data_IF_484430363245
#
_entry.id   IF_484430363245
#
_cell.length_a   1.000
_cell.length_b   1.000
_cell.length_c   1.000
_cell.angle_alpha   90.00
_cell.angle_beta   90.00
_cell.angle_gamma   90.00
#
_symmetry.space_group_name_H-M   'P 1'
#
loop_
_entity.id
_entity.type
_entity.pdbx_description
1 polymer ?
#
# COMPACT_ATOMS: atom_id res chain seq x y z
N UNK A 1 -39.37 17.14 69.80
CA UNK A 1 -40.62 16.16 70.07
C UNK A 1 -40.14 15.17 69.76
N UNK A 2 -39.61 14.47 71.02
CA UNK A 2 -39.40 13.15 71.22
C UNK A 2 -37.60 12.63 71.41
N UNK A 3 -36.91 12.00 71.94
CA UNK A 3 -35.83 11.57 72.49
C UNK A 3 -35.67 10.32 72.01
N UNK A 4 -34.30 9.76 72.27
CA UNK A 4 -33.70 8.32 72.72
C UNK A 4 -34.16 7.27 71.40
N UNK A 5 -33.07 6.44 71.19
CA UNK A 5 -32.64 5.40 72.08
C UNK A 5 -31.24 4.85 71.17
N UNK A 6 -30.17 4.66 72.23
CA UNK A 6 -28.72 4.07 72.14
C UNK A 6 -28.90 2.45 72.28
N UNK A 7 -27.93 1.45 71.57
CA UNK A 7 -27.57 0.62 71.92
C UNK A 7 -28.08 -0.38 71.35
N UNK A 8 -27.10 -1.84 70.80
CA UNK A 8 -25.77 -2.74 71.60
C UNK A 8 -25.38 -3.33 70.46
N UNK A 9 -23.86 -2.98 70.58
CA UNK A 9 -22.93 -3.93 70.48
C UNK A 9 -23.01 -5.73 69.89
N UNK A 10 -22.34 -6.29 69.31
CA UNK A 10 -22.64 -7.82 68.46
C UNK A 10 -20.78 -8.16 68.36
N UNK A 11 -19.87 -7.94 69.04
CA UNK A 11 -18.68 -8.88 68.66
C UNK A 11 -19.10 -10.07 68.78
N UNK A 12 -17.88 -10.71 67.37
CA UNK A 12 -17.77 -12.45 67.63
C UNK A 12 -16.41 -12.19 66.53
N UNK A 13 -16.07 -13.40 66.87
CA UNK A 13 -14.56 -13.02 67.55
C UNK A 13 -13.31 -14.12 66.02
N UNK A 14 -13.01 -13.74 65.64
CA UNK A 14 -11.80 -14.55 64.52
C UNK A 14 -11.45 -15.66 64.80
N UNK A 15 -11.33 -16.62 63.91
CA UNK A 15 -10.55 -17.63 63.92
C UNK A 15 -8.71 -17.42 62.53
N UNK A 16 -8.53 -16.85 62.88
CA UNK A 16 -6.73 -17.53 62.74
C UNK A 16 -6.13 -17.91 61.22
N UNK A 17 -5.23 -17.28 60.59
CA UNK A 17 -4.30 -17.29 59.23
C UNK A 17 -4.48 -18.77 58.83
N UNK A 18 -4.40 -19.00 57.11
CA UNK A 18 -3.39 -19.77 57.21
C UNK A 18 -3.09 -19.06 55.47
N UNK A 19 -1.79 -19.46 55.37
CA UNK A 19 -0.98 -18.17 54.22
C UNK A 19 -1.54 -18.54 53.41
N UNK A 20 -2.02 -17.68 52.62
CA UNK A 20 -1.71 -18.11 50.82
C UNK A 20 -0.49 -17.05 50.26
N UNK A 21 0.59 -18.26 50.41
CA UNK A 21 1.32 -17.73 48.67
C UNK A 21 1.42 -16.81 48.25
N UNK A 22 2.87 -16.42 47.83
CA UNK A 22 2.80 -15.08 47.28
C UNK A 22 2.22 -15.10 45.72
N UNK A 23 1.46 -14.64 45.41
CA UNK A 23 1.71 -14.14 43.94
C UNK A 23 2.58 -14.25 43.28
N UNK A 24 2.66 -15.63 42.90
CA UNK A 24 4.17 -15.78 42.05
C UNK A 24 3.33 -15.54 40.73
N UNK A 25 3.35 -14.39 39.70
CA UNK A 25 3.18 -13.97 38.47
C UNK A 25 4.10 -15.49 38.12
N UNK A 26 3.90 -16.83 37.76
CA UNK A 26 4.58 -17.48 37.08
C UNK A 26 4.39 -17.27 35.36
N UNK A 27 5.27 -16.87 35.12
CA UNK A 27 5.03 -16.32 33.46
C UNK A 27 5.29 -17.79 33.19
N UNK A 28 4.63 -18.42 32.62
CA UNK A 28 4.82 -20.31 32.81
C UNK A 28 4.45 -19.93 30.97
N UNK A 29 5.40 -19.40 29.74
CA UNK A 29 5.62 -19.62 28.31
C UNK A 29 4.07 -18.81 27.87
N UNK A 30 4.51 -18.60 26.53
CA UNK A 30 3.99 -17.08 25.38
C UNK A 30 2.41 -17.67 25.23
N UNK A 31 1.87 -18.45 26.14
CA UNK A 31 0.18 -19.40 25.61
C UNK A 31 -0.22 -19.41 27.00
N UNK A 32 -0.43 -18.24 27.67
CA UNK A 32 -2.32 -18.72 28.74
C UNK A 32 -2.77 -16.97 28.93
N UNK A 33 -4.55 -17.64 28.47
CA UNK A 33 -5.11 -16.56 28.88
C UNK A 33 -5.34 -15.54 30.07
N UNK A 34 -5.26 -14.49 30.06
CA UNK A 34 -5.99 -14.02 31.17
C UNK A 34 -7.16 -13.74 31.32
N UNK A 35 -7.85 -14.30 32.48
CA UNK A 35 -9.44 -13.90 32.71
C UNK A 35 -9.41 -13.51 33.61
N UNK A 36 -10.05 -12.64 33.78
CA UNK A 36 -10.17 -11.56 34.68
C UNK A 36 -12.16 -11.23 34.28
N UNK A 37 -12.83 -12.22 35.24
CA UNK A 37 -14.05 -11.66 35.15
C UNK A 37 -14.85 -11.36 36.25
N UNK A 38 -15.08 -9.96 36.43
CA UNK A 38 -15.82 -9.56 37.28
C UNK A 38 -17.18 -9.48 37.23
N UNK A 39 -17.74 -10.31 38.23
CA UNK A 39 -19.44 -10.70 38.36
C UNK A 39 -20.38 -9.40 37.54
N UNK A 40 -21.03 -9.60 36.85
CA UNK A 40 -22.23 -9.33 36.09
C UNK A 40 -22.58 -8.36 35.17
N UNK A 41 -21.01 -8.37 34.12
CA UNK A 41 -21.51 -8.03 32.68
C UNK A 41 -21.01 -8.64 31.72
N UNK A 42 -21.45 -8.95 30.42
CA UNK A 42 -21.42 -9.40 29.22
C UNK A 42 -20.07 -10.43 29.23
N UNK A 43 -20.17 -11.27 28.77
CA UNK A 43 -18.93 -11.75 28.87
C UNK A 43 -18.80 -11.61 26.78
N UNK A 44 -17.78 -10.75 26.71
CA UNK A 44 -17.20 -10.77 25.19
C UNK A 44 -16.25 -11.97 25.38
N UNK A 45 -16.64 -13.14 24.28
CA UNK A 45 -15.86 -13.82 23.84
C UNK A 45 -14.89 -12.87 22.94
N UNK A 46 -13.35 -12.95 23.44
CA UNK A 46 -12.28 -12.75 22.80
C UNK A 46 -11.95 -13.89 22.11
N UNK A 47 -11.85 -14.03 20.60
CA UNK A 47 -11.64 -14.99 20.20
C UNK A 47 -10.35 -15.18 20.06
N UNK A 48 -9.68 -16.07 20.29
CA UNK A 48 -7.84 -16.40 20.08
C UNK A 48 -7.36 -16.99 18.97
N UNK A 49 -7.86 -16.23 18.04
CA UNK A 49 -7.44 -16.75 16.75
C UNK A 49 -6.85 -15.34 16.28
N UNK A 50 -5.74 -15.39 16.90
CA UNK A 50 -4.38 -15.18 17.16
C UNK A 50 -4.70 -14.70 15.18
N UNK A 51 -4.78 -13.60 14.61
CA UNK A 51 -4.60 -12.98 13.46
C UNK A 51 -2.99 -13.83 13.10
N UNK A 52 -2.98 -15.31 12.10
CA UNK A 52 -1.52 -15.52 11.59
C UNK A 52 -1.25 -14.08 10.72
N UNK A 53 -0.45 -13.66 11.56
CA UNK A 53 0.14 -12.44 10.49
C UNK A 53 0.92 -12.49 9.25
N UNK A 54 -0.17 -12.13 8.35
CA UNK A 54 0.10 -12.49 7.07
C UNK A 54 1.21 -12.77 6.76
N UNK A 55 2.13 -13.77 6.69
CA UNK A 55 3.00 -13.95 6.26
C UNK A 55 3.83 -13.37 4.89
N UNK A 56 4.13 -12.29 5.21
CA UNK A 56 4.12 -10.98 3.55
C UNK A 56 5.39 -12.11 3.16
N UNK A 57 5.08 -12.56 1.80
CA UNK A 57 6.88 -13.06 1.02
C UNK A 57 7.75 -12.03 1.48
N UNK A 58 8.94 -11.92 1.91
CA UNK A 58 10.07 -11.70 2.20
C UNK A 58 10.88 -11.66 1.21
N UNK A 59 10.86 -11.03 -0.18
CA UNK A 59 11.93 -11.24 -0.87
C UNK A 59 13.59 -11.58 -0.30
N UNK A 60 14.84 -11.76 -1.06
CA UNK A 60 15.67 -11.75 -0.09
C UNK A 60 16.15 -11.17 0.39
N UNK A 61 16.10 -9.66 0.33
CA UNK A 61 16.24 -7.95 0.91
C UNK A 61 15.10 -7.07 1.00
N UNK A 62 14.25 -7.60 0.27
CA UNK A 62 12.67 -6.60 0.23
C UNK A 62 12.03 -7.27 0.87
N UNK A 63 10.83 -6.71 1.31
CA UNK A 63 9.39 -6.90 1.43
C UNK A 63 8.88 -5.95 0.53
N UNK A 64 7.61 -6.27 -0.14
CA UNK A 64 7.06 -5.31 -1.48
C UNK A 64 5.53 -5.22 -0.17
N UNK A 65 5.40 -3.50 0.02
CA UNK A 65 4.72 -3.23 1.20
C UNK A 65 3.11 -3.02 -0.02
N UNK A 66 3.52 -2.35 -0.97
CA UNK A 66 2.19 -2.07 -1.88
C UNK A 66 2.87 -1.55 -3.58
N UNK A 67 1.85 -2.00 -4.40
CA UNK A 67 2.02 -1.78 -6.05
C UNK A 67 1.22 -0.63 -6.36
N UNK A 68 1.31 0.22 -7.30
CA UNK A 68 0.93 1.44 -7.72
C UNK A 68 1.28 1.31 -9.13
N UNK A 69 -0.21 1.34 -10.00
CA UNK A 69 0.14 2.03 -11.49
C UNK A 69 -0.31 2.89 -11.17
N UNK A 70 0.22 4.42 -11.38
CA UNK A 70 -0.07 5.53 -11.51
C UNK A 70 -0.22 6.72 -12.84
N UNK A 71 -0.97 7.02 -13.12
CA UNK A 71 -0.77 7.77 -14.48
C UNK A 71 -0.36 8.94 -14.59
N UNK A 72 0.86 8.72 -15.56
CA UNK A 72 1.35 10.23 -16.23
C UNK A 72 0.73 11.63 -15.81
N UNK A 73 1.65 12.81 -15.32
CA UNK A 73 1.31 14.37 -15.37
C UNK A 73 0.58 14.35 -16.72
N UNK A 74 -0.81 15.02 -16.66
CA UNK A 74 -1.30 15.40 -18.67
C UNK A 74 -1.65 13.85 -19.33
N UNK A 75 -2.04 12.73 -18.38
CA UNK A 75 -2.64 11.27 -18.88
C UNK A 75 -3.90 11.88 -20.16
N UNK A 76 -4.17 12.96 -20.11
CA UNK A 76 -5.65 13.38 -21.25
C UNK A 76 -4.99 14.62 -21.79
N UNK A 77 -5.35 14.52 -22.74
CA UNK A 77 -5.38 15.88 -23.77
C UNK A 77 -6.02 16.91 -23.61
N UNK A 78 -6.81 17.33 -22.27
CA UNK A 78 -7.37 18.29 -22.05
C UNK A 78 -6.61 19.22 -21.08
N UNK A 79 -5.36 18.04 -20.55
CA UNK A 79 -4.37 18.41 -19.68
C UNK A 79 -3.27 19.46 -20.59
N UNK A 80 -2.99 19.17 -21.85
CA UNK A 80 -2.07 19.49 -22.93
C UNK A 80 -2.25 21.21 -23.44
N UNK A 81 -3.18 22.08 -22.90
CA UNK A 81 -3.11 22.79 -23.54
C UNK A 81 -3.71 22.79 -25.40
N UNK A 82 -3.13 23.91 -25.77
CA UNK A 82 -3.66 24.10 -27.03
C UNK A 82 -2.74 23.72 -27.90
N UNK A 83 -1.37 23.04 -27.56
CA UNK A 83 -0.39 22.10 -28.35
C UNK A 83 -0.55 20.79 -27.95
N UNK A 84 -1.61 19.99 -28.39
CA UNK A 84 -1.95 18.47 -28.49
C UNK A 84 -0.85 17.63 -28.90
N UNK A 85 0.31 18.19 -29.85
CA UNK A 85 1.13 17.31 -30.69
C UNK A 85 2.33 17.47 -29.11
N UNK A 86 2.69 18.08 -28.15
CA UNK A 86 3.70 17.64 -26.92
C UNK A 86 3.51 16.86 -26.06
N UNK A 87 1.91 16.55 -25.94
CA UNK A 87 1.50 15.11 -24.96
C UNK A 87 1.40 13.89 -25.68
N UNK A 88 1.65 13.40 -27.10
CA UNK A 88 1.00 12.14 -28.08
C UNK A 88 1.94 11.07 -27.27
N UNK A 89 3.00 11.20 -26.24
CA UNK A 89 3.72 10.08 -25.85
C UNK A 89 3.02 9.83 -24.74
N UNK A 90 2.88 10.76 -24.15
CA UNK A 90 2.22 10.96 -22.28
C UNK A 90 0.57 10.69 -22.53
N UNK A 91 0.32 10.94 -23.21
CA UNK A 91 -1.53 10.23 -23.11
C UNK A 91 -1.76 9.35 -22.93
N UNK A 92 -2.38 8.38 -22.10
CA UNK A 92 -2.81 7.58 -21.74
C UNK A 92 -1.27 6.74 -21.14
N UNK A 93 -0.29 7.57 -20.59
CA UNK A 93 0.74 6.87 -20.20
C UNK A 93 0.64 6.51 -18.78
N UNK A 94 0.96 5.38 -17.98
CA UNK A 94 1.14 5.20 -16.81
C UNK A 94 2.35 4.70 -16.08
N UNK A 95 3.08 4.66 -15.18
CA UNK A 95 4.16 4.55 -14.35
C UNK A 95 3.67 3.45 -13.22
N UNK A 96 4.97 2.42 -12.84
CA UNK A 96 4.67 1.83 -11.59
C UNK A 96 5.74 2.26 -10.64
N UNK A 97 4.83 2.28 -9.75
CA UNK A 97 5.51 2.07 -8.32
C UNK A 97 5.72 1.45 -7.53
N UNK A 98 6.60 1.33 -6.66
CA UNK A 98 6.67 -0.18 -5.61
C UNK A 98 6.83 0.87 -4.54
N UNK A 99 6.11 0.60 -3.12
CA UNK A 99 6.77 0.63 -1.85
C UNK A 99 6.88 -0.35 -1.06
N UNK A 100 8.42 -0.50 -1.18
CA UNK A 100 9.05 -1.57 -0.57
C UNK A 100 10.54 -1.20 0.79
N UNK A 101 9.83 -2.16 1.77
CA UNK A 101 10.70 -2.01 2.67
C UNK A 101 12.33 -3.01 2.99
N UNK A 102 13.20 -2.65 3.07
CA UNK A 102 14.44 -3.25 3.88
C UNK A 102 13.95 -4.12 4.64
N UNK A 103 14.40 -5.79 4.59
CA UNK A 103 14.13 -6.53 5.76
C UNK A 103 15.53 -7.21 6.06
N UNK A 104 16.85 -6.73 5.33
CA UNK A 104 17.94 -7.12 5.44
C UNK A 104 19.23 -6.14 6.37
N UNK A 105 19.45 -6.91 7.56
CA UNK A 105 20.10 -6.64 8.89
C UNK A 105 21.00 -5.36 8.43
N UNK A 106 21.51 -5.80 6.82
CA UNK A 106 22.73 -4.77 6.66
C UNK A 106 22.26 -3.57 5.72
N UNK A 107 22.94 -2.21 5.12
CA UNK A 107 22.89 -1.69 4.33
C UNK A 107 23.17 -2.35 3.07
N UNK A 108 21.95 -2.10 2.15
CA UNK A 108 22.23 -2.49 0.68
C UNK A 108 21.80 -1.53 -0.81
N UNK A 109 22.41 -1.58 -1.99
CA UNK A 109 22.18 -1.15 -2.51
C UNK A 109 21.01 -1.73 -3.87
N UNK A 110 20.20 -1.05 -4.25
CA UNK A 110 19.15 -1.33 -5.25
C UNK A 110 19.81 -0.74 -6.86
N UNK A 111 20.79 -1.53 -8.02
CA UNK A 111 21.08 -1.00 -8.80
C UNK A 111 20.37 -0.69 -10.13
N UNK A 112 19.34 -1.75 -10.16
CA UNK A 112 18.98 -1.59 -11.46
C UNK A 112 16.85 -2.15 -10.91
N UNK A 113 16.48 -1.74 -12.42
CA UNK A 113 14.85 -2.38 -11.81
C UNK A 113 14.43 -2.79 -12.83
N UNK A 114 13.52 -3.80 -13.86
CA UNK A 114 13.14 -4.01 -15.01
C UNK A 114 11.56 -4.47 -14.80
N UNK A 115 10.59 -3.87 -15.90
CA UNK A 115 9.23 -4.70 -15.80
C UNK A 115 9.29 -4.85 -17.28
N UNK A 116 8.53 -6.23 -17.35
CA UNK A 116 7.73 -6.92 -18.77
C UNK A 116 6.52 -6.78 -18.54
N UNK A 117 5.90 -6.41 -19.65
CA UNK A 117 4.62 -7.33 -19.45
C UNK A 117 4.46 -8.48 -20.25
N UNK A 118 3.88 -9.43 -19.73
CA UNK A 118 3.42 -11.10 -19.90
C UNK A 118 2.21 -11.03 -20.16
N UNK A 119 2.22 -11.69 -21.75
CA UNK A 119 0.59 -11.72 -22.44
C UNK A 119 0.27 -10.65 -23.00
N UNK A 120 0.88 -9.64 -24.53
CA UNK A 120 1.14 -8.76 -24.85
C UNK A 120 -0.69 -8.91 -26.10
N UNK A 121 -1.53 -8.33 -25.77
CA UNK A 121 -2.17 -7.57 -26.37
C UNK A 121 -1.71 -6.23 -26.91
N UNK A 122 -1.80 -6.04 -28.15
CA UNK A 122 -1.40 -4.95 -29.45
C UNK A 122 -2.21 -3.59 -28.51
N UNK A 123 -2.18 -3.09 -27.07
CA UNK A 123 -3.05 -2.67 -26.49
C UNK A 123 -2.25 -1.58 -25.26
N UNK A 124 -1.38 -2.16 -25.11
CA UNK A 124 0.36 -1.98 -24.34
C UNK A 124 1.25 -1.87 -25.15
N UNK A 125 2.18 -0.29 -24.67
CA UNK A 125 3.17 0.15 -25.58
C UNK A 125 3.92 0.19 -24.68
N UNK A 126 5.30 0.35 -25.10
CA UNK A 126 5.90 1.67 -23.81
C UNK A 126 5.74 2.76 -24.50
N UNK A 127 5.86 3.46 -23.40
CA UNK A 127 5.74 4.80 -23.25
C UNK A 127 6.96 5.58 -22.89
N UNK A 128 7.12 6.71 -23.06
CA UNK A 128 8.08 7.27 -22.36
C UNK A 128 8.56 7.12 -20.78
N UNK A 129 9.57 7.17 -20.47
CA UNK A 129 10.05 6.93 -19.29
C UNK A 129 10.01 7.93 -17.92
N UNK A 130 9.94 7.24 -16.63
CA UNK A 130 9.78 7.95 -15.85
C UNK A 130 11.30 8.99 -15.42
N UNK A 131 11.67 9.80 -15.06
CA UNK A 131 12.79 10.26 -14.69
C UNK A 131 12.98 11.17 -13.47
N UNK A 132 14.10 11.10 -12.68
CA UNK A 132 14.15 11.84 -11.93
C UNK A 132 14.80 11.04 -10.37
N UNK A 133 15.13 11.02 -9.30
CA UNK A 133 15.14 11.10 -7.90
C UNK A 133 14.78 9.50 -7.54
N UNK A 134 13.88 9.27 -7.97
CA UNK A 134 12.94 8.06 -7.62
C UNK A 134 12.82 6.86 -8.37
N UNK A 135 13.28 7.15 -9.62
CA UNK A 135 13.26 6.79 -10.89
C UNK A 135 14.29 5.38 -11.11
N UNK A 136 14.28 4.26 -10.83
CA UNK A 136 15.00 3.27 -10.81
C UNK A 136 15.08 2.42 -12.37
N UNK A 137 16.40 3.12 -13.16
CA UNK A 137 16.95 2.87 -13.96
C UNK A 137 17.00 0.67 -14.62
N UNK A 138 16.94 0.53 -15.56
CA UNK A 138 16.93 -1.04 -16.14
C UNK A 138 18.59 -1.20 -16.10
N UNK A 139 19.27 -0.19 -16.61
CA UNK A 139 20.44 0.35 -16.87
C UNK A 139 21.52 0.72 -15.31
N UNK A 140 22.66 -0.19 -14.38
CA UNK A 140 23.21 0.40 -13.46
C UNK A 140 23.62 2.13 -13.92
N UNK A 141 24.28 2.17 -14.61
CA UNK A 141 25.20 3.07 -15.52
C UNK A 141 23.73 4.69 -15.47
N UNK A 142 22.84 4.29 -15.80
CA UNK A 142 21.73 5.52 -16.24
C UNK A 142 20.89 6.03 -14.84
N UNK A 143 21.34 5.54 -13.79
CA UNK A 143 20.47 6.00 -12.63
C UNK A 143 21.08 7.43 -12.28
N UNK A 144 20.11 8.57 -12.24
CA UNK A 144 20.74 9.84 -11.88
C UNK A 144 20.84 10.14 -10.59
N UNK A 145 20.48 9.50 -9.59
CA UNK A 145 20.67 9.52 -8.01
C UNK A 145 20.50 8.08 -7.43
N UNK A 146 22.00 7.19 -7.49
CA UNK A 146 22.26 6.26 -7.22
C UNK A 146 21.73 5.95 -5.81
N UNK A 147 22.20 7.33 -4.72
CA UNK A 147 21.61 7.23 -3.24
C UNK A 147 20.54 6.87 -3.02
N UNK A 148 19.57 7.47 -3.49
CA UNK A 148 18.04 7.21 -3.41
C UNK A 148 18.11 5.61 -3.49
N UNK A 149 18.65 4.99 -4.19
CA UNK A 149 18.08 3.62 -4.05
C UNK A 149 19.10 2.96 -2.93
N UNK A 150 19.82 3.53 -1.59
CA UNK A 150 20.85 2.69 -0.96
C UNK A 150 19.62 2.72 0.63
N UNK A 151 19.21 1.54 0.75
CA UNK A 151 17.97 0.80 1.79
C UNK A 151 19.57 0.94 3.16
N UNK A 152 18.79 1.20 4.33
CA UNK A 152 18.99 1.10 5.66
C UNK A 152 17.96 -0.04 6.14
N UNK A 153 18.79 -0.89 7.33
CA UNK A 153 17.77 -2.04 7.66
C UNK A 153 16.81 -1.65 8.42
N UNK A 154 15.62 -2.30 7.38
CA UNK A 154 14.30 -1.53 8.28
C UNK A 154 13.25 -0.07 7.19
N UNK A 155 14.33 0.42 6.20
CA UNK A 155 13.46 1.66 5.49
C UNK A 155 12.86 1.12 4.63
N UNK A 156 12.16 2.25 4.19
CA UNK A 156 10.63 2.13 3.89
C UNK A 156 10.76 2.96 2.37
N UNK A 157 11.11 2.85 1.06
CA UNK A 157 11.22 3.68 0.36
C UNK A 157 10.04 3.59 -0.55
N UNK A 158 9.63 4.73 -1.48
CA UNK A 158 8.65 4.41 -2.86
C UNK A 158 10.12 4.76 -4.02
N UNK A 159 9.56 3.60 -4.56
CA UNK A 159 10.66 3.62 -5.93
C UNK A 159 9.66 3.54 -7.24
N UNK A 160 10.02 4.44 -8.13
CA UNK A 160 9.53 4.32 -9.56
C UNK A 160 10.49 3.54 -10.20
N UNK A 161 9.86 2.45 -11.08
CA UNK A 161 10.05 2.01 -12.17
C UNK A 161 10.60 2.88 -13.66
N UNK A 162 11.38 3.23 -13.89
CA UNK A 162 12.06 4.08 -14.96
C UNK A 162 11.22 3.64 -16.45
N UNK A 163 10.64 2.63 -16.44
CA UNK A 163 9.90 2.49 -17.76
C UNK A 163 7.95 2.15 -18.10
N UNK A 164 7.93 3.44 -18.52
CA UNK A 164 6.41 3.62 -19.19
C UNK A 164 5.81 3.00 -19.33
N UNK A 165 4.21 2.80 -19.71
CA UNK A 165 3.28 2.06 -20.34
C UNK A 165 2.14 3.03 -21.00
N UNK A 166 2.16 3.04 -22.30
CA UNK A 166 0.96 3.88 -22.91
C UNK A 166 -0.45 2.48 -22.94
N UNK A 167 -1.20 2.51 -22.27
CA UNK A 167 -2.33 2.22 -21.88
C UNK A 167 -3.42 2.74 -22.93
N UNK A 168 -3.66 2.08 -24.57
CA UNK A 168 -4.27 2.74 -24.98
C UNK A 168 -5.86 2.09 -24.91
N UNK A 169 -6.88 3.74 -25.17
CA UNK A 169 -8.15 3.57 -24.52
C UNK A 169 -8.53 3.58 -22.93
N UNK A 170 -7.44 3.69 -22.27
CA UNK A 170 -7.75 3.72 -21.09
C UNK A 170 -8.37 4.43 -20.23
N UNK A 171 -8.61 6.05 -21.15
CA UNK A 171 -9.80 7.08 -21.18
C UNK A 171 -11.42 6.75 -21.07
N UNK A 172 -11.48 5.99 -22.07
CA UNK A 172 -12.63 5.27 -22.36
C UNK A 172 -13.89 5.16 -20.86
N UNK A 173 -12.88 4.60 -20.18
CA UNK A 173 -13.92 4.16 -18.78
C UNK A 173 -13.94 5.14 -18.15
N UNK A 174 -12.95 6.34 -18.34
CA UNK A 174 -13.91 7.62 -17.22
C UNK A 174 -14.30 8.43 -18.13
N UNK A 175 -15.43 8.27 -18.75
CA UNK A 175 -15.98 8.71 -19.51
C UNK A 175 -17.83 8.80 -19.04
N UNK A 176 -18.74 9.45 -19.58
CA UNK A 176 -19.98 9.94 -18.54
C UNK A 176 -19.82 10.21 -17.13
N UNK A 177 -20.55 9.64 -16.77
CA UNK A 177 -21.34 9.82 -15.32
C UNK A 177 -20.13 9.49 -14.20
N UNK A 178 -18.87 8.46 -14.85
CA UNK A 178 -18.23 8.47 -13.53
C UNK A 178 -17.55 9.50 -13.18
N UNK A 179 -17.41 10.65 -14.64
CA UNK A 179 -16.62 11.98 -14.13
C UNK A 179 -17.72 12.67 -13.38
N UNK A 180 -18.80 12.55 -12.71
CA UNK A 180 -19.70 13.35 -12.24
C UNK A 180 -20.05 12.81 -10.67
N UNK A 181 -20.05 11.34 -10.92
CA UNK A 181 -20.64 10.62 -9.26
C UNK A 181 -19.41 10.42 -8.42
N UNK A 182 -18.20 10.36 -8.74
CA UNK A 182 -17.19 9.76 -8.21
C UNK A 182 -16.42 11.39 -7.01
N UNK A 183 -17.26 10.49 -5.81
CA UNK A 183 -16.45 11.15 -4.62
C UNK A 183 -15.08 10.77 -4.64
N UNK A 184 -13.88 11.46 -4.61
CA UNK A 184 -12.22 11.12 -4.87
C UNK A 184 -12.25 12.04 -3.80
N UNK A 185 -10.86 11.74 -2.91
CA UNK A 185 -9.89 12.14 -1.52
C UNK A 185 -8.84 12.92 -2.55
N UNK A 186 -8.44 13.82 -2.17
CA UNK A 186 -7.28 14.38 -2.42
C UNK A 186 -5.91 13.77 -1.29
N UNK A 187 -6.51 13.28 -0.41
CA UNK A 187 -5.37 12.35 0.04
C UNK A 187 -4.35 12.25 -1.13
N UNK A 188 -3.03 11.97 -0.49
CA UNK A 188 -2.13 10.92 -1.60
C UNK A 188 -1.48 9.71 -1.65
N UNK A 189 -1.66 8.97 -2.31
CA UNK A 189 -2.33 9.00 -3.56
C UNK A 189 -3.69 8.78 -3.37
N UNK A 190 -4.56 9.92 -4.18
CA UNK A 190 -5.83 10.43 -4.64
C UNK A 190 -7.11 8.70 -4.65
N UNK A 191 -8.15 8.71 -3.82
CA UNK A 191 -8.58 7.30 -3.66
C UNK A 191 -9.52 7.49 -4.56
N UNK A 192 -10.61 6.32 -5.01
CA UNK A 192 -12.02 6.02 -4.96
C UNK A 192 -12.38 4.80 -4.42
N UNK A 193 -12.71 5.56 -2.74
CA UNK A 193 -12.59 4.13 -1.68
C UNK A 193 -14.74 3.43 -2.16
N UNK A 194 -14.50 3.56 -3.52
CA UNK A 194 -15.53 2.54 -4.40
C UNK A 194 -15.36 1.05 -4.63
N UNK A 195 -15.34 0.19 -4.02
CA UNK A 195 -15.05 -1.20 -4.79
C UNK A 195 -15.45 -1.64 -5.57
N UNK A 196 -17.26 -1.07 -6.21
CA UNK A 196 -17.77 -1.69 -7.15
C UNK A 196 -16.80 -0.99 -8.61
N UNK A 197 -16.47 0.49 -8.38
CA UNK A 197 -15.84 0.89 -9.45
C UNK A 197 -14.49 -0.01 -9.58
N UNK A 198 -13.49 -0.12 -9.07
CA UNK A 198 -12.71 -1.22 -9.01
C UNK A 198 -12.73 -2.27 -9.69
N UNK A 199 -14.17 -3.00 -9.05
CA UNK A 199 -14.34 -4.15 -10.17
C UNK A 199 -14.55 -3.66 -11.43
N UNK A 200 -15.58 -3.23 -11.94
CA UNK A 200 -15.99 -2.64 -13.49
C UNK A 200 -14.97 -2.05 -13.79
N UNK A 201 -13.89 -1.43 -13.15
CA UNK A 201 -12.57 -0.83 -13.74
C UNK A 201 -12.01 -2.33 -14.06
N UNK A 202 -11.37 -3.61 -12.98
CA UNK A 202 -11.17 -5.02 -13.48
C UNK A 202 -11.58 -5.70 -14.77
N UNK A 203 -12.55 -5.44 -14.95
CA UNK A 203 -13.48 -6.05 -15.80
C UNK A 203 -13.38 -5.39 -16.97
N UNK A 204 -13.49 -3.74 -17.29
CA UNK A 204 -12.85 -3.28 -18.23
C UNK A 204 -11.42 -3.63 -18.89
N UNK A 205 -10.40 -3.46 -18.13
CA UNK A 205 -8.84 -3.92 -18.43
C UNK A 205 -9.26 -5.61 -18.90
N UNK A 206 -9.83 -6.24 -18.25
CA UNK A 206 -9.89 -7.58 -18.66
C UNK A 206 -10.03 -7.94 -20.23
N UNK A 207 -11.60 -7.33 -20.59
CA UNK A 207 -11.98 -6.71 -21.76
C UNK A 207 -10.83 -6.29 -22.74
N UNK A 208 -10.49 -5.05 -22.38
CA UNK A 208 -9.35 -4.04 -23.18
C UNK A 208 -7.88 -4.47 -23.65
N UNK A 209 -7.48 -5.46 -22.80
CA UNK A 209 -5.96 -5.47 -22.48
C UNK A 209 -5.57 -7.70 -22.35
N UNK A 210 -6.73 -8.00 -22.15
CA UNK A 210 -6.83 -9.58 -21.82
C UNK A 210 -6.79 -9.98 -20.51
N UNK A 211 -7.88 -11.09 -20.09
CA UNK A 211 -6.93 -11.59 -18.21
C UNK A 211 -6.52 -11.73 -18.05
N UNK A 212 -5.28 -12.11 -18.75
CA UNK A 212 -4.01 -12.76 -18.47
C UNK A 212 -3.08 -12.58 -18.79
N UNK A 213 -3.14 -10.91 -18.62
CA UNK A 213 -2.17 -9.41 -18.64
C UNK A 213 -1.39 -9.31 -17.18
N UNK A 214 0.05 -9.67 -16.93
CA UNK A 214 0.71 -9.64 -16.15
C UNK A 214 1.58 -8.47 -16.51
N UNK A 215 2.53 -7.88 -15.46
CA UNK A 215 3.52 -6.95 -15.42
C UNK A 215 4.22 -7.71 -14.66
N UNK A 216 5.73 -8.40 -14.92
CA UNK A 216 6.99 -8.93 -14.02
C UNK A 216 7.91 -7.99 -13.99
N UNK A 217 7.89 -7.93 -12.60
CA UNK A 217 8.78 -6.56 -11.95
C UNK A 217 9.83 -7.82 -11.34
N UNK A 218 11.05 -7.11 -11.82
CA UNK A 218 12.76 -7.81 -11.39
C UNK A 218 13.64 -6.05 -10.97
N UNK A 219 13.85 -6.32 -9.45
CA UNK A 219 15.08 -5.74 -9.04
C UNK A 219 16.26 -6.36 -8.54
N UNK A 220 17.18 -5.48 -8.81
CA UNK A 220 18.53 -6.29 -8.81
C UNK A 220 19.42 -5.45 -7.73
N UNK A 221 20.80 -6.04 -7.18
CA UNK A 221 22.05 -5.22 -6.47
C UNK A 221 22.75 -5.93 -7.54
N UNK A 222 23.88 -4.78 -7.38
CA UNK A 222 25.46 -4.76 -7.52
C UNK A 222 24.86 -5.61 -9.38
N UNK A 223 25.93 -6.50 -9.55
CA UNK A 223 25.87 -6.47 -11.69
C UNK A 223 24.64 -7.80 -11.84
N UNK A 224 23.24 -7.09 -11.83
CA UNK A 224 22.11 -7.89 -12.09
C UNK A 224 21.94 -9.01 -10.88
N UNK A 225 22.31 -8.82 -9.54
CA UNK A 225 22.16 -9.94 -8.89
C UNK A 225 20.81 -9.58 -8.41
N UNK A 226 19.14 -10.62 -8.74
CA UNK A 226 17.70 -10.21 -8.72
C UNK A 226 17.67 -10.70 -6.98
N UNK A 227 17.15 -9.25 -6.15
CA UNK A 227 17.16 -9.24 -4.81
C UNK A 227 15.71 -9.51 -4.69
N UNK A 228 14.33 -9.72 -6.28
CA UNK A 228 13.01 -9.34 -5.93
C UNK A 228 12.79 -9.29 -7.06
N UNK A 229 11.48 -10.68 -7.55
CA UNK A 229 11.34 -11.00 -8.44
C UNK A 229 9.46 -11.41 -8.33
N UNK A 230 8.27 -10.27 -9.24
CA UNK A 230 7.13 -11.00 -8.73
C UNK A 230 6.34 -10.47 -10.02
N UNK A 231 5.51 -11.33 -10.01
CA UNK A 231 4.42 -10.90 -11.43
C UNK A 231 2.84 -10.56 -10.81
N UNK A 232 2.47 -9.21 -11.36
CA UNK A 232 1.48 -8.39 -10.95
C UNK A 232 0.59 -8.69 -12.11
N UNK A 233 -0.91 -8.78 -12.23
CA UNK A 233 -2.14 -8.66 -12.50
C UNK A 233 -2.63 -7.55 -13.22
N UNK A 234 -2.79 -7.16 -13.97
CA UNK A 234 -3.10 -5.86 -14.28
C UNK A 234 -4.50 -5.78 -14.24
N UNK A 235 -5.47 -7.08 -14.45
CA UNK A 235 -7.09 -7.30 -14.36
C UNK A 235 -7.42 -7.44 -13.06
N UNK A 236 -6.53 -7.60 -12.32
CA UNK A 236 -6.82 -8.19 -11.02
C UNK A 236 -6.02 -7.09 -9.62
N UNK A 237 -6.67 -5.63 -10.25
CA UNK A 237 -6.55 -5.11 -8.47
C UNK A 237 -7.24 -5.19 -7.72
N UNK A 238 -7.17 -4.30 -6.45
CA UNK A 238 -7.28 -4.05 -4.94
C UNK A 238 -7.98 -2.57 -5.09
N UNK A 239 -8.64 -2.72 -3.78
CA UNK A 239 -8.70 -0.92 -2.82
C UNK A 239 -7.89 -0.76 -1.66
N UNK A 240 -7.92 -0.17 -1.02
CA UNK A 240 -7.25 0.60 0.24
C UNK A 240 -7.20 -0.69 0.96
N UNK A 241 -7.91 -1.51 1.26
CA UNK A 241 -8.06 -2.70 1.84
C UNK A 241 -8.30 -4.09 1.09
N UNK A 242 -8.04 -4.02 0.68
CA UNK A 242 -7.35 -5.21 -0.44
C UNK A 242 -6.05 -5.34 -0.01
N UNK A 243 -5.93 -6.73 0.52
CA UNK A 243 -5.01 -7.45 1.15
C UNK A 243 -5.07 -8.27 0.32
N UNK A 244 -3.41 -7.84 -0.86
CA UNK A 244 -2.69 -8.65 -1.90
C UNK A 244 -2.75 -10.26 -1.55
N UNK A 245 -3.00 -11.53 -1.90
CA UNK A 245 -1.93 -12.51 -1.45
C UNK A 245 -0.40 -12.71 -0.90
N UNK A 246 -0.34 -12.13 -0.56
CA UNK A 246 0.86 -12.30 -0.23
C UNK A 246 1.36 -13.53 -0.32
N UNK A 247 0.90 -14.44 0.49
CA UNK A 247 1.58 -16.10 0.44
C UNK A 247 1.70 -16.44 -0.86
N UNK A 248 1.08 -16.16 -1.74
CA UNK A 248 1.22 -16.91 -2.95
C UNK A 248 1.98 -15.71 -4.09
N UNK A 249 1.96 -14.27 -3.57
CA UNK A 249 2.93 -13.33 -4.37
C UNK A 249 2.23 -13.06 -4.92
N UNK A 250 1.30 -12.85 -5.32
CA UNK A 250 0.06 -12.40 -5.86
C UNK A 250 -0.31 -11.32 -5.43
N UNK A 251 0.82 -9.98 -5.78
CA UNK A 251 0.53 -8.78 -5.57
C UNK A 251 -0.61 -7.90 -6.32
N UNK A 252 -1.58 -7.19 -6.07
CA UNK A 252 -2.00 -5.96 -6.58
C UNK A 252 -1.94 -4.72 -7.17
N UNK A 253 -2.46 -4.55 -8.33
CA UNK A 253 -1.96 -2.98 -8.17
C UNK A 253 -3.14 -2.42 -7.21
N UNK A 254 -2.85 -1.12 -6.91
CA UNK A 254 -3.89 -0.40 -5.89
C UNK A 254 -4.58 0.20 -7.15
N UNK A 255 -6.09 0.14 -7.64
CA UNK A 255 -6.48 0.39 -8.51
C UNK A 255 -7.56 1.75 -8.27
N UNK A 256 -8.01 1.51 -7.28
CA UNK A 256 -8.98 2.75 -6.58
C UNK A 256 -7.60 3.46 -6.36
N UNK A 257 -6.22 3.44 -6.31
CA UNK A 257 -5.62 4.90 -6.24
C UNK A 257 -5.43 5.30 -7.75
N UNK A 258 -5.03 4.24 -8.93
CA UNK A 258 -4.72 4.74 -9.99
C UNK A 258 -6.55 5.65 -10.67
N UNK A 259 -7.79 5.04 -10.64
CA UNK A 259 -9.09 5.60 -10.94
C UNK A 259 -8.69 7.33 -9.89
N UNK A 260 -8.47 7.22 -8.63
CA UNK A 260 -9.01 8.58 -8.25
C UNK A 260 -7.80 9.39 -8.24
N UNK A 261 -6.25 9.27 -8.77
CA UNK A 261 -5.27 9.76 -9.53
C UNK A 261 -5.68 10.68 -10.79
N UNK A 262 -6.49 8.96 -11.72
CA UNK A 262 -7.00 10.25 -13.14
C UNK A 262 -7.93 10.43 -12.85
N UNK A 263 -8.93 10.75 -12.28
CA UNK A 263 -10.28 11.82 -11.79
C UNK A 263 -9.92 13.20 -11.44
N UNK A 264 -8.62 13.19 -10.20
CA UNK A 264 -7.69 13.95 -9.62
C UNK A 264 -7.43 14.72 -10.79
N UNK A 265 -6.66 14.66 -11.55
CA UNK A 265 -5.97 15.49 -13.24
C UNK A 265 -7.44 15.89 -14.08
N UNK A 266 -8.17 14.65 -14.01
CA UNK A 266 -9.45 15.33 -14.90
C UNK A 266 -10.60 16.50 -14.79
N UNK A 267 -10.20 16.63 -13.47
CA UNK A 267 -10.76 17.77 -12.09
C UNK A 267 -9.88 18.80 -12.21
N UNK A 268 -8.61 18.65 -12.87
CA UNK A 268 -7.74 19.89 -12.75
C UNK A 268 -6.47 19.84 -11.95
N UNK A 269 -6.30 19.04 -11.44
CA UNK A 269 -5.05 18.94 -10.29
C UNK A 269 -4.16 18.96 -11.29
N UNK A 270 -2.89 19.34 -10.64
CA UNK A 270 -2.00 19.67 -11.35
C UNK A 270 -0.78 19.16 -11.00
N UNK A 271 -0.61 18.42 -9.51
CA UNK A 271 0.52 17.91 -8.94
C UNK A 271 0.93 16.48 -9.07
N UNK A 272 1.78 15.87 -10.01
CA UNK A 272 2.22 14.50 -9.81
C UNK A 272 2.09 13.88 -9.03
N UNK A 273 1.85 12.38 -8.30
CA UNK A 273 1.81 11.60 -7.65
C UNK A 273 2.82 11.78 -6.90
N UNK A 274 3.94 11.59 -7.33
CA UNK A 274 5.40 11.51 -6.69
C UNK A 274 5.71 12.83 -5.62
N UNK A 275 5.57 13.92 -6.72
CA UNK A 275 5.65 15.19 -6.28
C UNK A 275 5.06 15.39 -4.52
N UNK A 276 3.79 14.79 -4.85
CA UNK A 276 2.53 15.38 -3.95
C UNK A 276 3.07 14.12 -2.25
N UNK A 277 3.64 12.60 -2.56
CA UNK A 277 4.29 11.90 -1.61
C UNK A 277 5.23 12.13 -1.26
N UNK A 278 6.43 13.41 -1.72
CA UNK A 278 7.00 13.71 -0.94
C UNK A 278 7.30 14.69 0.12
N UNK A 279 6.08 15.55 -0.06
CA UNK A 279 5.58 16.28 0.84
C UNK A 279 4.92 15.71 2.17
N UNK A 280 4.10 14.77 2.13
CA UNK A 280 3.48 14.19 2.94
C UNK A 280 4.94 13.49 4.02
N UNK A 281 5.72 13.56 3.68
CA UNK A 281 7.02 12.50 4.55
C UNK A 281 7.61 13.54 5.10
N UNK A 282 8.07 14.81 4.14
CA UNK A 282 8.63 16.27 5.18
C UNK A 282 7.96 16.30 6.52
N UNK A 283 6.41 16.86 5.98
CA UNK A 283 5.61 16.81 7.01
C UNK A 283 5.29 16.10 8.51
N UNK A 284 5.50 15.11 8.51
CA UNK A 284 5.96 13.90 9.18
C UNK A 284 7.19 13.61 10.31
N UNK A 285 7.90 14.66 9.30
CA UNK A 285 9.47 14.49 10.01
C UNK A 285 9.65 16.20 11.26
N UNK A 286 8.45 17.15 10.94
CA UNK A 286 8.36 18.51 11.54
C UNK A 286 7.32 18.22 12.44
N UNK A 287 6.71 16.75 12.87
CA UNK A 287 5.58 17.23 14.30
C UNK A 287 6.64 17.08 15.39
N UNK A 288 6.81 18.24 15.99
CA UNK A 288 6.99 18.18 17.49
C UNK A 288 7.16 17.17 17.95
N UNK A 289 8.03 16.43 18.50
CA UNK A 289 8.23 15.16 19.71
C UNK A 289 7.42 15.96 20.69
#
# INVERSE_FOLDING_TARGET
MLFVVASIVGLQAIPVCSAATGLGSQTRGKQSPIQECQSGSACVNVYNDAPQMPKERVGKKLALRSVYMMPVYNISKRGCGADASRCRDLYEAAFIYLEVQSIWPEPFLLTAGRVAVKSQTNSIHRSVGAHGVSALEPQITANVEPDAFLFRPGEIKLISLSQGFQLDGILDFFKGDILDDMLWSDITPAMAPNTKRVQEFNRFLAQRYGEKTKFRIELFEKDYRSVFTTEVSLTQGGTIFSRGDVLNSQYQFRHDAFIGEVLYQLHGGTNAFEYRMRKVRTDIRSAPE
#
